data_IF_084544292327
#
_entry.id   IF_084544292327
#
_cell.length_a   1.000
_cell.length_b   1.000
_cell.length_c   1.000
_cell.angle_alpha   90.00
_cell.angle_beta   90.00
_cell.angle_gamma   90.00
#
_symmetry.space_group_name_H-M   'P 1'
#
loop_
_entity.id
_entity.type
_entity.pdbx_description
1 polymer ?
#
# COMPACT_ATOMS: atom_id res chain seq x y z
N UNK A 1 -28.17 -38.06 -15.08
CA UNK A 1 -27.72 -38.84 -15.93
C UNK A 1 -28.41 -39.82 -16.79
N UNK A 2 -28.98 -40.72 -16.11
CA UNK A 2 -29.68 -41.81 -16.44
C UNK A 2 -31.17 -41.77 -16.81
N UNK A 3 -31.84 -40.65 -16.42
CA UNK A 3 -32.74 -40.17 -17.82
C UNK A 3 -32.68 -39.73 -18.53
N UNK A 4 -31.66 -38.78 -18.59
CA UNK A 4 -30.91 -38.33 -20.41
C UNK A 4 -30.54 -39.62 -21.24
N UNK A 5 -30.12 -40.91 -20.66
CA UNK A 5 -30.05 -41.58 -21.80
C UNK A 5 -31.27 -42.50 -22.39
N UNK A 6 -31.84 -42.73 -21.12
CA UNK A 6 -32.74 -43.81 -20.98
C UNK A 6 -34.65 -43.37 -22.27
N UNK A 7 -34.20 -42.01 -22.61
CA UNK A 7 -35.60 -41.61 -23.18
C UNK A 7 -35.58 -41.84 -24.59
N UNK A 8 -34.15 -41.81 -25.17
CA UNK A 8 -33.88 -42.04 -26.50
C UNK A 8 -34.23 -43.56 -27.19
N UNK A 9 -33.50 -44.50 -26.24
CA UNK A 9 -33.60 -45.90 -26.12
C UNK A 9 -35.13 -46.12 -26.30
N UNK A 10 -35.83 -45.97 -25.55
CA UNK A 10 -37.47 -46.00 -25.47
C UNK A 10 -38.08 -45.43 -27.01
N UNK A 11 -37.39 -44.86 -27.34
CA UNK A 11 -37.88 -43.79 -28.58
C UNK A 11 -37.61 -45.02 -29.81
N UNK A 12 -36.44 -45.42 -29.43
CA UNK A 12 -36.05 -46.46 -30.24
C UNK A 12 -36.45 -47.83 -30.41
N UNK A 13 -37.06 -48.45 -29.07
CA UNK A 13 -37.86 -49.40 -28.80
C UNK A 13 -38.98 -49.45 -29.51
N UNK A 14 -40.25 -48.13 -29.38
CA UNK A 14 -41.04 -47.94 -29.86
C UNK A 14 -41.44 -48.36 -31.42
N UNK A 15 -40.15 -47.74 -31.68
CA UNK A 15 -39.98 -48.24 -33.45
C UNK A 15 -40.29 -49.54 -33.83
N UNK A 16 -40.07 -50.81 -33.03
CA UNK A 16 -39.83 -51.87 -33.16
C UNK A 16 -40.80 -53.07 -32.44
N UNK A 17 -41.49 -52.67 -31.42
CA UNK A 17 -42.42 -52.97 -30.62
C UNK A 17 -43.82 -52.91 -31.07
N UNK A 18 -43.99 -51.61 -31.62
CA UNK A 18 -45.75 -51.22 -31.73
C UNK A 18 -46.02 -52.09 -33.45
N UNK A 19 -46.93 -52.79 -33.60
CA UNK A 19 -47.59 -52.91 -34.81
C UNK A 19 -48.79 -52.04 -35.62
N UNK A 20 -49.20 -51.37 -33.88
CA UNK A 20 -50.72 -50.22 -34.72
C UNK A 20 -49.82 -49.03 -34.48
N UNK A 21 -50.22 -48.38 -36.29
CA UNK A 21 -49.32 -46.97 -36.50
C UNK A 21 -49.74 -45.82 -35.82
N UNK A 22 -51.25 -45.67 -35.05
CA UNK A 22 -51.37 -44.57 -34.64
C UNK A 22 -50.98 -44.72 -32.60
N UNK A 23 -50.94 -45.48 -32.81
CA UNK A 23 -50.04 -45.72 -31.20
C UNK A 23 -48.57 -45.68 -30.98
N UNK A 24 -47.83 -45.65 -31.96
CA UNK A 24 -46.47 -45.32 -31.84
C UNK A 24 -46.07 -44.08 -32.68
N UNK A 25 -47.03 -43.91 -33.29
CA UNK A 25 -46.43 -41.95 -33.57
C UNK A 25 -46.54 -41.21 -32.41
N UNK A 26 -47.75 -41.22 -31.85
CA UNK A 26 -47.86 -40.28 -30.65
C UNK A 26 -46.96 -40.79 -29.66
N UNK A 27 -46.46 -42.07 -29.42
CA UNK A 27 -45.48 -42.35 -28.06
C UNK A 27 -44.15 -41.79 -28.31
N UNK A 28 -43.67 -42.03 -30.10
CA UNK A 28 -42.52 -41.25 -30.48
C UNK A 28 -42.72 -39.41 -30.34
N UNK A 29 -43.91 -38.54 -30.60
CA UNK A 29 -43.84 -37.93 -30.53
C UNK A 29 -43.49 -37.12 -28.99
N UNK A 30 -43.88 -38.00 -27.86
CA UNK A 30 -44.27 -37.66 -27.01
C UNK A 30 -42.60 -38.10 -26.45
N UNK A 31 -42.19 -39.08 -26.34
CA UNK A 31 -40.23 -39.32 -25.65
C UNK A 31 -39.51 -38.42 -26.66
N UNK A 32 -39.57 -37.73 -27.96
CA UNK A 32 -39.15 -36.52 -28.58
C UNK A 32 -39.23 -35.17 -28.04
N UNK A 33 -40.60 -34.83 -27.50
CA UNK A 33 -40.95 -33.63 -26.99
C UNK A 33 -39.95 -33.89 -25.34
N UNK A 34 -40.23 -34.98 -25.07
CA UNK A 34 -39.34 -34.88 -23.36
C UNK A 34 -38.26 -34.79 -23.76
N UNK A 35 -37.31 -35.47 -24.67
CA UNK A 35 -35.99 -35.74 -24.85
C UNK A 35 -35.52 -33.86 -25.19
N UNK A 36 -35.99 -32.79 -25.92
CA UNK A 36 -35.85 -31.90 -26.39
C UNK A 36 -36.08 -30.64 -25.18
N UNK A 37 -37.20 -30.94 -24.45
CA UNK A 37 -37.00 -30.72 -22.79
C UNK A 37 -36.14 -30.94 -22.09
N UNK A 38 -35.93 -31.78 -21.58
CA UNK A 38 -34.74 -32.21 -20.84
C UNK A 38 -33.18 -31.70 -21.36
N UNK A 39 -33.44 -31.84 -22.59
CA UNK A 39 -31.75 -31.74 -23.15
C UNK A 39 -31.92 -29.66 -23.02
N UNK A 40 -32.73 -29.04 -23.22
CA UNK A 40 -32.96 -27.63 -23.05
C UNK A 40 -32.52 -27.37 -21.74
N UNK A 41 -33.30 -27.91 -20.94
CA UNK A 41 -33.35 -27.55 -19.27
C UNK A 41 -31.70 -27.83 -19.11
N UNK A 42 -31.08 -28.70 -19.56
CA UNK A 42 -29.63 -29.09 -19.12
C UNK A 42 -28.74 -28.39 -19.41
N UNK A 43 -29.15 -27.62 -20.51
CA UNK A 43 -28.39 -26.86 -21.80
C UNK A 43 -28.34 -25.47 -20.76
N UNK A 44 -29.61 -25.17 -20.53
CA UNK A 44 -30.17 -23.78 -19.54
C UNK A 44 -28.97 -24.17 -18.14
N UNK A 45 -29.22 -24.84 -17.29
CA UNK A 45 -28.72 -25.13 -16.65
C UNK A 45 -27.20 -25.32 -16.34
N UNK A 46 -26.64 -25.74 -17.49
CA UNK A 46 -25.10 -25.82 -17.69
C UNK A 46 -24.72 -24.42 -17.77
N UNK A 47 -24.83 -23.98 -18.71
CA UNK A 47 -25.20 -22.14 -19.52
C UNK A 47 -24.84 -21.21 -18.42
N UNK A 48 -25.62 -21.51 -17.22
CA UNK A 48 -26.03 -20.83 -15.79
C UNK A 48 -24.64 -21.14 -14.93
N UNK A 49 -24.84 -22.18 -14.67
CA UNK A 49 -23.07 -22.54 -14.32
C UNK A 49 -22.05 -22.04 -14.55
N UNK A 50 -21.84 -22.47 -15.95
CA UNK A 50 -20.58 -21.90 -16.70
C UNK A 50 -20.03 -20.48 -16.22
N UNK A 51 -21.37 -19.90 -16.30
CA UNK A 51 -21.07 -18.35 -15.95
C UNK A 51 -20.77 -18.10 -14.36
N UNK A 52 -21.90 -18.78 -13.45
CA UNK A 52 -20.98 -18.18 -12.29
C UNK A 52 -20.18 -19.08 -11.66
N UNK A 53 -19.07 -20.24 -12.24
CA UNK A 53 -17.92 -20.59 -12.25
C UNK A 53 -16.67 -19.90 -12.25
N UNK A 54 -17.10 -19.03 -13.93
CA UNK A 54 -15.87 -17.51 -14.54
C UNK A 54 -16.53 -16.72 -13.66
N UNK A 55 -17.32 -16.60 -13.00
CA UNK A 55 -17.55 -15.03 -12.38
C UNK A 55 -16.41 -15.41 -10.64
N UNK A 56 -17.44 -16.79 -10.51
CA UNK A 56 -16.43 -16.71 -8.70
C UNK A 56 -14.81 -17.15 -9.03
N UNK A 57 -14.21 -17.53 -10.29
CA UNK A 57 -12.97 -17.25 -10.64
C UNK A 57 -12.12 -16.15 -10.61
N UNK A 58 -12.75 -15.20 -11.70
CA UNK A 58 -12.21 -14.40 -11.12
C UNK A 58 -12.34 -13.14 -10.18
N UNK A 59 -13.39 -13.16 -9.21
CA UNK A 59 -13.32 -12.82 -7.92
C UNK A 59 -12.35 -13.23 -7.02
N UNK A 60 -12.45 -14.75 -7.26
CA UNK A 60 -11.05 -15.00 -6.43
C UNK A 60 -9.53 -14.37 -6.93
N UNK A 61 -9.36 -14.68 -7.97
CA UNK A 61 -8.59 -14.42 -8.64
C UNK A 61 -8.05 -12.50 -8.30
N UNK A 62 -9.10 -11.97 -8.45
CA UNK A 62 -8.76 -10.51 -7.85
C UNK A 62 -8.41 -10.21 -6.45
N UNK A 63 -9.05 -11.14 -5.44
CA UNK A 63 -9.02 -10.85 -4.21
C UNK A 63 -7.78 -11.72 -3.82
N UNK A 64 -6.97 -12.38 -4.65
CA UNK A 64 -6.03 -13.06 -4.47
C UNK A 64 -4.75 -12.05 -5.17
N UNK A 65 -4.99 -11.14 -5.64
CA UNK A 65 -3.74 -10.47 -6.64
C UNK A 65 -3.89 -8.77 -5.45
N UNK A 66 -5.43 -8.75 -5.19
CA UNK A 66 -5.22 -7.77 -3.81
C UNK A 66 -3.90 -8.32 -2.38
N UNK A 67 -4.92 -9.23 -1.96
CA UNK A 67 -4.31 -9.72 -1.00
C UNK A 67 -2.57 -9.66 -1.28
N UNK A 68 -2.33 -10.42 -2.08
CA UNK A 68 -0.23 -10.23 -2.79
C UNK A 68 -0.04 -8.99 -2.30
N UNK A 69 -0.38 -8.02 -3.23
CA UNK A 69 0.14 -6.29 -3.16
C UNK A 69 -0.73 -5.96 -1.75
N UNK A 70 -1.22 -6.40 -0.84
CA UNK A 70 -1.14 -5.73 0.16
C UNK A 70 -0.62 -6.09 1.28
N UNK A 71 -0.11 -7.44 0.96
CA UNK A 71 1.08 -8.29 1.80
C UNK A 71 2.15 -7.80 1.21
N UNK A 72 2.41 -7.50 0.01
CA UNK A 72 4.04 -7.00 -0.24
C UNK A 72 4.05 -5.38 0.27
N UNK A 73 2.99 -4.58 -0.02
CA UNK A 73 3.04 -3.26 0.97
C UNK A 73 3.45 -3.43 2.52
N UNK A 74 2.85 -4.52 3.04
CA UNK A 74 2.74 -4.28 4.60
C UNK A 74 4.62 -4.96 4.95
N UNK A 75 4.99 -5.79 3.91
CA UNK A 75 6.49 -6.51 4.20
C UNK A 75 6.89 -5.37 4.30
N UNK A 76 7.06 -4.37 3.21
CA UNK A 76 7.73 -3.15 2.84
C UNK A 76 7.60 -1.95 4.02
N UNK A 77 6.19 -1.80 4.79
CA UNK A 77 5.87 -0.62 5.76
C UNK A 77 6.59 -1.78 6.86
N UNK A 78 6.81 -2.73 7.36
CA UNK A 78 7.95 -3.31 8.87
C UNK A 78 9.13 -3.74 8.29
N UNK A 79 9.88 -3.47 7.26
CA UNK A 79 11.44 -3.62 6.83
C UNK A 79 11.80 -1.82 7.49
N UNK A 80 10.58 -0.61 6.74
CA UNK A 80 10.96 0.75 7.15
C UNK A 80 10.87 0.70 8.76
N UNK A 81 9.38 0.58 8.82
CA UNK A 81 9.46 0.32 10.20
C UNK A 81 10.31 0.02 11.39
N UNK A 82 11.41 -1.26 11.36
CA UNK A 82 12.57 -2.05 11.44
C UNK A 82 13.84 -1.43 11.67
N UNK A 83 13.75 -0.55 10.04
CA UNK A 83 15.28 -0.31 9.84
C UNK A 83 15.12 1.41 10.40
N UNK A 84 13.80 2.25 10.87
CA UNK A 84 13.45 3.31 11.68
C UNK A 84 13.71 3.11 12.92
N UNK A 85 13.30 2.06 13.56
CA UNK A 85 13.86 1.42 14.92
C UNK A 85 15.42 1.60 15.39
N UNK A 86 15.83 0.72 14.27
CA UNK A 86 17.43 0.95 14.55
C UNK A 86 18.29 1.88 14.52
N UNK A 87 18.05 2.53 12.95
CA UNK A 87 18.33 4.26 12.50
C UNK A 87 18.33 4.77 13.86
N UNK A 88 16.85 5.34 14.77
CA UNK A 88 16.73 6.00 15.60
C UNK A 88 17.60 5.68 16.69
N UNK A 89 18.13 4.35 17.32
CA UNK A 89 19.26 3.77 18.31
C UNK A 89 20.19 4.21 17.64
N UNK A 90 21.23 3.96 16.79
CA UNK A 90 22.23 4.10 16.43
C UNK A 90 22.17 5.39 15.47
N UNK A 91 21.70 6.48 15.43
CA UNK A 91 21.48 7.97 15.08
C UNK A 91 22.33 8.77 17.15
N UNK A 92 21.32 8.05 17.42
CA UNK A 92 21.78 8.78 18.76
C UNK A 92 23.06 8.23 19.06
N UNK A 93 23.89 6.99 18.96
CA UNK A 93 25.09 6.80 19.09
C UNK A 93 26.44 7.21 18.50
N UNK A 94 25.80 7.61 17.19
CA UNK A 94 26.70 7.95 15.97
C UNK A 94 26.44 9.69 16.18
N UNK A 95 25.68 10.31 16.52
CA UNK A 95 25.76 12.02 16.26
C UNK A 95 26.85 12.20 17.82
N UNK A 96 26.72 11.22 19.04
CA UNK A 96 27.69 11.62 20.02
C UNK A 96 29.25 11.56 19.48
N UNK A 97 30.28 10.97 18.58
CA UNK A 97 31.50 11.10 18.66
C UNK A 97 31.24 12.12 17.00
N UNK A 98 30.24 12.41 16.51
CA UNK A 98 30.38 13.56 15.72
C UNK A 98 30.42 14.74 16.23
N UNK A 99 29.30 14.99 17.40
CA UNK A 99 29.60 16.08 18.04
C UNK A 99 30.98 16.27 18.64
N UNK A 100 31.77 15.23 19.30
CA UNK A 100 32.86 15.51 20.07
C UNK A 100 33.79 16.19 18.42
N UNK A 101 33.86 15.39 17.57
CA UNK A 101 34.86 15.69 15.95
C UNK A 101 34.42 16.88 16.16
N UNK A 102 33.06 17.63 16.12
CA UNK A 102 32.70 19.14 15.97
C UNK A 102 33.56 20.13 16.57
N UNK A 103 33.75 19.70 17.74
CA UNK A 103 33.55 20.54 19.15
C UNK A 103 35.30 20.76 18.95
N UNK A 104 36.60 19.92 18.86
CA UNK A 104 37.80 19.53 18.71
C UNK A 104 37.85 20.12 17.51
N UNK A 105 37.29 20.07 16.42
CA UNK A 105 37.43 20.64 14.77
C UNK A 105 37.63 22.05 15.45
N UNK A 106 36.50 22.62 16.02
CA UNK A 106 36.57 24.14 16.08
C UNK A 106 37.12 24.33 17.22
N UNK A 107 37.72 23.63 18.02
CA UNK A 107 38.85 24.23 19.28
C UNK A 107 39.80 24.09 18.48
N UNK A 108 40.18 23.18 17.25
CA UNK A 108 41.66 23.35 16.56
C UNK A 108 41.50 24.71 15.78
N UNK A 109 40.28 24.82 15.12
CA UNK A 109 40.80 26.12 14.18
C UNK A 109 40.52 27.03 14.69
N UNK A 110 40.39 27.61 16.46
CA UNK A 110 40.42 28.78 17.02
C UNK A 110 41.63 29.12 18.03
N UNK A 111 42.58 28.09 17.53
CA UNK A 111 44.04 28.16 18.03
C UNK A 111 45.09 28.98 17.15
N UNK A 112 45.00 30.08 17.53
CA UNK A 112 46.12 31.16 16.42
C UNK A 112 47.42 30.32 16.51
N UNK A 113 48.13 29.74 16.84
CA UNK A 113 49.39 28.91 17.01
C UNK A 113 49.37 28.12 15.58
N UNK A 114 48.82 27.79 14.78
CA UNK A 114 48.27 26.78 14.02
C UNK A 114 48.75 27.25 12.54
N UNK A 115 49.97 26.34 11.95
CA UNK A 115 50.10 26.46 10.51
C UNK A 115 49.01 26.82 9.55
N UNK A 116 48.58 27.63 8.47
CA UNK A 116 47.83 27.25 7.80
C UNK A 116 47.01 25.91 7.55
N UNK A 117 47.78 25.44 6.87
CA UNK A 117 48.01 23.72 6.64
C UNK A 117 46.75 23.15 7.52
N UNK A 118 47.15 23.59 8.94
CA UNK A 118 46.55 22.74 9.76
C UNK A 118 45.19 23.07 10.11
N UNK A 119 45.11 24.43 10.42
CA UNK A 119 43.84 25.05 10.06
C UNK A 119 42.71 24.78 9.15
N UNK A 120 43.41 24.35 7.52
CA UNK A 120 42.35 24.27 6.88
C UNK A 120 42.06 22.63 7.26
N UNK A 121 42.74 22.08 7.12
CA UNK A 121 42.41 20.34 7.49
C UNK A 121 41.56 20.35 8.47
N UNK A 122 41.90 21.02 9.91
CA UNK A 122 40.47 21.45 11.36
C UNK A 122 39.38 21.54 10.40
N UNK A 123 38.99 22.48 9.35
CA UNK A 123 37.76 22.87 8.82
C UNK A 123 37.34 21.69 8.31
N UNK A 124 38.20 21.34 7.76
CA UNK A 124 37.98 20.12 6.25
C UNK A 124 37.53 18.68 7.37
N UNK A 125 37.67 18.79 8.24
CA UNK A 125 37.32 17.19 9.40
C UNK A 125 35.99 17.94 9.98
N UNK A 126 35.88 19.18 10.52
CA UNK A 126 34.38 19.67 11.21
C UNK A 126 33.39 19.53 9.74
N UNK A 127 33.80 20.03 8.47
CA UNK A 127 32.75 20.09 7.58
C UNK A 127 32.35 18.93 6.88
N UNK A 128 33.01 17.64 6.76
CA UNK A 128 33.22 16.23 7.03
C UNK A 128 32.03 15.75 8.79
N UNK A 129 32.31 16.33 9.37
CA UNK A 129 31.63 15.72 11.01
C UNK A 129 29.78 16.22 10.17
N UNK A 130 29.93 17.64 10.18
CA UNK A 130 28.81 18.33 9.71
C UNK A 130 27.83 17.02 8.63
N UNK A 131 28.16 17.09 7.73
CA UNK A 131 28.02 16.66 6.66
C UNK A 131 27.81 15.39 6.81
N UNK A 132 28.19 14.33 7.68
CA UNK A 132 27.66 12.99 8.35
C UNK A 132 26.61 13.09 9.20
N UNK A 133 26.53 13.82 9.80
CA UNK A 133 25.37 14.52 10.67
C UNK A 133 24.43 15.14 10.13
N UNK A 134 24.27 15.89 8.84
CA UNK A 134 23.34 16.18 8.45
C UNK A 134 22.36 14.67 7.49
N UNK A 135 23.57 13.59 7.01
CA UNK A 135 23.06 12.19 6.41
C UNK A 135 22.33 11.78 7.51
N UNK A 136 22.35 11.40 8.49
CA UNK A 136 22.05 10.59 9.54
C UNK A 136 20.44 11.29 9.66
N UNK A 137 20.47 12.52 9.81
CA UNK A 137 19.63 13.06 10.44
C UNK A 137 18.68 12.93 8.67
N UNK A 138 18.73 12.80 7.60
CA UNK A 138 18.40 12.50 6.77
C UNK A 138 17.81 10.91 6.34
N UNK A 139 18.36 10.22 6.85
CA UNK A 139 18.16 8.88 6.67
C UNK A 139 17.42 8.47 8.20
N UNK A 140 17.34 9.36 9.50
CA UNK A 140 16.48 9.29 10.65
C UNK A 140 15.19 9.52 9.93
N UNK A 141 14.66 11.01 9.36
CA UNK A 141 13.60 11.59 9.15
C UNK A 141 12.94 10.69 7.66
N UNK A 142 13.43 9.89 6.59
CA UNK A 142 13.19 9.11 5.69
C UNK A 142 12.52 7.87 6.69
N UNK A 143 13.49 7.38 7.83
CA UNK A 143 12.76 6.02 8.40
C UNK A 143 11.59 6.28 9.58
N UNK A 144 11.29 7.30 9.73
CA UNK A 144 10.27 8.34 10.56
C UNK A 144 8.63 8.63 9.83
N UNK A 145 9.12 7.89 8.39
CA UNK A 145 8.02 8.52 7.28
C UNK A 145 6.89 7.43 7.43
N UNK A 146 6.86 6.53 8.73
CA UNK A 146 5.41 5.40 8.95
C UNK A 146 4.24 6.47 8.86
N UNK A 147 3.05 5.89 8.07
CA UNK A 147 1.55 6.20 8.16
C UNK A 147 1.79 6.98 9.35
N UNK A 148 1.81 8.13 9.78
CA UNK A 148 1.72 8.62 11.21
C UNK A 148 -0.03 8.72 10.99
N UNK A 149 -1.19 8.45 12.01
CA UNK A 149 -2.54 8.30 12.38
C UNK A 149 -2.98 9.98 11.99
N UNK A 150 -3.65 10.11 10.70
CA UNK A 150 -4.69 11.56 10.61
C UNK A 150 -4.84 11.56 12.06
N UNK A 151 -4.47 13.07 12.76
CA UNK A 151 -5.03 13.85 13.66
C UNK A 151 -5.84 14.95 13.16
N UNK A 152 -7.42 15.04 14.36
CA UNK A 152 -7.47 16.66 13.99
C UNK A 152 -6.55 17.63 14.20
N UNK A 153 -6.13 18.64 13.02
CA UNK A 153 -4.94 19.18 13.26
C UNK A 153 -5.58 20.69 13.73
N UNK A 154 -5.83 21.18 14.25
CA UNK A 154 -6.07 22.74 14.33
C UNK A 154 -4.88 24.26 13.43
N UNK A 155 -4.93 23.82 12.48
CA UNK A 155 -4.29 25.12 11.57
C UNK A 155 -3.75 26.25 12.53
N UNK A 156 -4.31 27.21 13.26
CA UNK A 156 -3.53 28.43 13.39
C UNK A 156 -3.13 27.84 14.65
N UNK A 157 -3.28 26.75 15.45
CA UNK A 157 -2.59 26.77 16.63
C UNK A 157 -0.79 26.09 16.13
N UNK A 158 -1.22 25.28 14.71
CA UNK A 158 -0.02 24.76 14.20
C UNK A 158 0.75 25.77 13.36
N UNK A 159 0.33 26.92 12.75
CA UNK A 159 1.00 28.02 12.41
C UNK A 159 1.69 29.06 13.35
N UNK A 160 1.04 28.90 14.81
CA UNK A 160 1.66 29.80 15.55
C UNK A 160 2.68 29.07 16.52
N UNK A 161 3.10 27.71 16.50
CA UNK A 161 3.89 26.81 17.12
C UNK A 161 5.01 26.88 15.80
N UNK A 162 4.96 26.73 14.93
CA UNK A 162 6.04 27.30 13.60
C UNK A 162 6.55 28.29 13.77
N UNK A 163 6.06 29.63 14.01
CA UNK A 163 6.33 30.35 14.19
C UNK A 163 7.58 30.90 15.78
N UNK A 164 6.97 30.19 16.42
CA UNK A 164 7.76 30.65 18.17
C UNK A 164 9.16 29.59 17.25
N UNK A 165 9.00 28.31 17.20
CA UNK A 165 10.30 27.41 16.92
C UNK A 165 11.22 28.91 16.29
N UNK A 166 10.58 29.34 15.18
CA UNK A 166 12.02 29.88 14.35
C UNK A 166 12.26 31.36 14.45
N UNK A 167 11.45 32.12 15.62
CA UNK A 167 11.61 33.55 16.34
C UNK A 167 12.86 33.79 16.05
N UNK A 168 13.83 32.65 17.11
CA UNK A 168 15.24 32.82 17.22
C UNK A 168 15.71 33.63 15.79
N UNK A 169 15.65 32.67 15.50
CA UNK A 169 16.75 32.73 14.00
C UNK A 169 15.94 33.97 12.58
N UNK A 170 15.06 34.21 13.23
CA UNK A 170 14.01 35.22 12.05
C UNK A 170 14.60 36.78 12.66
N UNK A 171 14.68 36.69 14.56
CA UNK A 171 15.64 37.84 14.96
C UNK A 171 16.81 38.36 14.69
N UNK A 172 17.43 37.05 14.61
CA UNK A 172 18.94 37.58 13.80
C UNK A 172 19.58 37.70 12.60
N UNK A 173 18.04 38.25 11.60
CA UNK A 173 18.21 38.39 10.51
C UNK A 173 17.61 39.92 10.37
N UNK A 174 16.89 40.49 11.06
CA UNK A 174 16.29 41.42 10.80
C UNK A 174 15.52 41.51 10.09
N UNK A 175 14.32 40.33 10.05
CA UNK A 175 13.29 40.05 8.99
C UNK A 175 12.13 40.45 9.71
N UNK A 176 11.01 40.41 9.57
CA UNK A 176 9.80 41.14 10.51
C UNK A 176 8.65 40.02 9.32
N UNK A 177 7.80 39.18 10.40
CA UNK A 177 7.12 38.45 9.93
C UNK A 177 5.85 38.72 10.22
N UNK A 178 4.24 38.28 9.88
CA UNK A 178 3.14 39.39 10.30
C UNK A 178 2.47 38.02 9.83
N UNK A 179 1.97 37.27 11.02
CA UNK A 179 0.81 36.27 10.17
C UNK A 179 -0.72 36.72 10.82
N UNK A 180 -1.59 36.95 9.38
CA UNK A 180 -2.94 37.43 10.21
C UNK A 180 -3.70 35.80 9.58
N UNK A 181 -4.08 34.96 10.24
CA UNK A 181 -4.89 34.02 10.68
C UNK A 181 -6.64 34.84 11.20
N UNK A 182 -7.48 33.89 9.72
CA UNK A 182 -8.91 34.05 10.33
C UNK A 182 -9.38 33.66 11.56
N UNK A 183 -10.50 33.99 12.33
CA UNK A 183 -10.92 33.29 13.37
C UNK A 183 -11.93 32.26 12.78
N UNK A 184 -11.71 30.59 13.74
CA UNK A 184 -12.20 29.81 13.49
C UNK A 184 -12.06 28.75 12.03
N UNK A 185 -10.59 29.04 11.86
CA UNK A 185 -10.36 27.90 10.71
C UNK A 185 -10.34 26.88 10.97
N UNK A 186 -10.60 26.02 9.94
CA UNK A 186 -11.25 24.51 9.95
C UNK A 186 -10.68 23.68 10.37
N UNK A 187 -10.22 22.57 11.16
CA UNK A 187 -9.24 21.62 11.38
C UNK A 187 -9.53 20.82 10.63
N UNK A 188 -8.30 20.31 10.18
CA UNK A 188 -7.96 19.56 9.04
C UNK A 188 -7.38 18.16 9.48
N UNK A 189 -7.69 16.77 9.05
CA UNK A 189 -7.27 15.76 8.84
C UNK A 189 -5.85 16.17 8.23
N UNK A 190 -4.40 15.74 8.82
CA UNK A 190 -3.46 15.71 8.82
C UNK A 190 -2.35 15.02 10.26
N UNK A 191 -0.61 14.85 9.61
CA UNK A 191 0.06 14.76 10.22
C UNK A 191 1.17 15.46 10.21
#
# INVERSE_FOLDING_TARGET
MIAILSLPLLGLWTLYADHAPHLRNFRLLVTLAATLVLGLFVFLKQFLLDRQLITLLDESRQSYENLQRLQSQLVQKEKLASLGQLVAGAAHEINNPLAAILGYSELLAAQTSMKTDQAAMAQKIGQQARRTRDLVSDLLSFSQQSPSEKVLIDVGALIQRALQMHDVQIRGKNIRVEAVLEPGLPRIWGN
#
